data_IF_516501665194
#
_entry.id   IF_516501665194
#
_cell.length_a   1.000
_cell.length_b   1.000
_cell.length_c   1.000
_cell.angle_alpha   90.00
_cell.angle_beta   90.00
_cell.angle_gamma   90.00
#
_symmetry.space_group_name_H-M   'P 1'
#
loop_
_entity.id
_entity.type
_entity.pdbx_description
1 polymer ?
#
# COMPACT_ATOMS: atom_id res chain seq x y z
N UNK A 1 -4.02 8.76 -11.49
CA UNK A 1 -3.10 8.29 -10.65
C UNK A 1 -3.55 7.11 -9.80
N UNK A 2 -2.91 5.70 -10.17
CA UNK A 2 -3.76 4.57 -9.58
C UNK A 2 -3.87 4.75 -7.48
N UNK A 3 -4.49 4.01 -6.99
CA UNK A 3 -4.57 3.98 -5.28
C UNK A 3 -3.42 3.35 -5.23
N UNK A 4 -2.96 2.51 -5.76
CA UNK A 4 -1.56 1.32 -5.32
C UNK A 4 -0.52 2.21 -5.72
N UNK A 5 -0.35 2.92 -7.00
CA UNK A 5 0.51 3.81 -7.03
C UNK A 5 0.70 5.00 -5.81
N UNK A 6 -0.17 5.63 -5.25
CA UNK A 6 -0.36 6.52 -4.12
C UNK A 6 0.74 6.00 -3.06
N UNK A 7 -0.29 4.55 -2.78
CA UNK A 7 0.35 4.02 -1.79
C UNK A 7 1.95 3.76 -1.51
N UNK A 8 2.40 2.84 -2.61
CA UNK A 8 3.68 2.74 -2.86
C UNK A 8 4.62 3.70 -2.77
N UNK A 9 4.14 5.41 -3.21
CA UNK A 9 4.75 6.82 -3.03
C UNK A 9 4.69 6.55 -1.64
N UNK A 10 3.76 6.76 -1.12
CA UNK A 10 3.70 7.16 0.32
C UNK A 10 4.54 6.24 1.37
N UNK A 11 4.33 5.25 1.22
CA UNK A 11 5.28 3.77 1.83
C UNK A 11 7.12 4.24 1.22
N UNK A 12 7.51 4.69 0.09
CA UNK A 12 8.57 5.05 -0.15
C UNK A 12 9.58 6.33 0.39
N UNK A 13 8.53 7.23 0.61
CA UNK A 13 8.84 8.74 0.81
C UNK A 13 8.79 8.61 2.93
N UNK A 14 8.58 7.43 3.50
CA UNK A 14 8.68 7.56 4.54
C UNK A 14 9.51 5.96 5.02
N UNK A 15 9.97 5.91 4.43
CA UNK A 15 10.73 4.42 4.68
C UNK A 15 10.36 3.35 5.01
N UNK A 16 8.75 3.16 5.04
CA UNK A 16 8.05 2.02 5.43
C UNK A 16 7.59 0.86 4.29
N UNK A 17 8.01 -0.36 5.66
CA UNK A 17 7.25 -1.68 4.25
C UNK A 17 6.06 -1.93 4.43
N UNK A 18 5.73 -2.79 3.94
CA UNK A 18 4.09 -2.83 3.63
C UNK A 18 3.17 -3.26 4.88
N UNK A 19 4.09 -3.77 5.59
CA UNK A 19 3.58 -4.61 7.43
C UNK A 19 2.91 -2.70 7.89
N UNK A 20 4.54 -2.11 8.04
CA UNK A 20 4.28 -0.43 8.66
C UNK A 20 3.02 0.46 8.11
N UNK A 21 3.44 0.02 6.29
CA UNK A 21 1.86 1.00 6.13
C UNK A 21 0.11 0.60 6.56
N UNK A 22 0.62 -0.49 6.67
CA UNK A 22 -1.02 -1.23 6.89
C UNK A 22 -0.88 -1.18 8.43
N UNK A 23 -0.22 -1.08 8.62
CA UNK A 23 -0.46 -0.33 10.54
C UNK A 23 -0.31 0.86 10.69
N UNK A 24 -0.22 1.73 9.97
CA UNK A 24 -0.23 2.88 9.92
C UNK A 24 -1.60 3.46 9.68
N UNK A 25 -2.44 2.99 8.91
CA UNK A 25 -3.35 3.22 7.63
C UNK A 25 -4.94 2.68 8.88
N UNK A 26 -4.30 1.42 9.42
CA UNK A 26 -5.60 0.63 10.29
C UNK A 26 -5.85 -0.84 9.56
N UNK A 27 -5.07 -1.59 8.52
CA UNK A 27 -5.53 -2.39 7.32
C UNK A 27 -4.89 -3.33 7.87
N UNK A 28 -5.05 -4.25 7.07
CA UNK A 28 -3.80 -5.45 6.96
C UNK A 28 -2.64 -5.64 5.61
N UNK A 29 -1.54 -6.07 5.98
CA UNK A 29 -0.89 -6.38 4.86
C UNK A 29 -1.25 -6.57 3.58
N UNK A 30 -2.15 -7.71 3.90
CA UNK A 30 -2.39 -8.17 2.87
C UNK A 30 -3.67 -7.16 1.83
N UNK A 31 -3.82 -6.50 2.53
CA UNK A 31 -4.58 -5.43 1.81
C UNK A 31 -3.62 -4.49 1.09
N UNK A 32 -2.79 -4.04 1.29
CA UNK A 32 -1.79 -3.15 1.35
C UNK A 32 -1.20 -3.82 -0.36
N UNK A 33 -0.73 -4.95 0.15
CA UNK A 33 -0.16 -5.61 -1.09
C UNK A 33 -0.71 -6.04 -1.91
N UNK A 34 -2.32 -6.38 -2.10
CA UNK A 34 -3.53 -6.68 -3.01
C UNK A 34 -3.16 -5.01 -3.91
N UNK A 35 -3.33 -3.78 -3.05
CA UNK A 35 -3.79 -2.89 -3.75
C UNK A 35 -2.27 -2.34 -4.54
N UNK A 36 -1.41 -2.39 -3.93
CA UNK A 36 -0.44 -2.30 -4.54
C UNK A 36 0.06 -2.36 -5.98
N UNK A 37 -0.24 -3.65 -6.26
CA UNK A 37 -0.14 -4.81 -7.28
C UNK A 37 -1.19 -4.10 -8.46
N UNK A 38 -2.43 -3.56 -7.96
CA UNK A 38 -3.46 -3.28 -8.92
C UNK A 38 -4.47 -4.09 -9.50
N UNK A 39 -4.33 -5.27 -8.32
CA UNK A 39 -4.64 -6.75 -8.63
C UNK A 39 -6.25 -6.50 -8.85
N UNK A 40 -6.80 -5.59 -8.05
CA UNK A 40 -8.48 -5.66 -7.35
C UNK A 40 -8.83 -5.09 -8.96
N UNK A 41 -8.76 -4.52 -9.39
CA UNK A 41 -9.24 -3.67 -10.66
C UNK A 41 -9.35 -4.36 -12.19
N UNK A 42 -8.74 -5.51 -11.83
CA UNK A 42 -8.31 -6.51 -13.39
C UNK A 42 -9.82 -6.99 -13.74
#
# INVERSE_FOLDING_TARGET
MKFGEKLIRLRRKNGMSQEQLAAKIGITRQSVSKWESGGSLR
#
